data_IF_961170103210
#
_entry.id   IF_961170103210
#
_cell.length_a   1.000
_cell.length_b   1.000
_cell.length_c   1.000
_cell.angle_alpha   90.00
_cell.angle_beta   90.00
_cell.angle_gamma   90.00
#
_symmetry.space_group_name_H-M   'P 1'
#
loop_
_entity.id
_entity.type
_entity.pdbx_description
1 polymer ?
#
# COMPACT_ATOMS: atom_id res chain seq x y z
N UNK A 1 -25.34 8.75 10.01
CA UNK A 1 -23.94 9.77 9.69
C UNK A 1 -23.34 8.33 9.10
N UNK A 2 -22.86 8.82 7.96
CA UNK A 2 -21.60 7.27 7.32
C UNK A 2 -20.44 7.82 7.90
N UNK A 3 -20.02 7.39 8.78
CA UNK A 3 -18.52 7.04 8.97
C UNK A 3 -17.93 6.88 7.46
N UNK A 4 -18.00 8.33 7.07
CA UNK A 4 -16.76 8.44 5.60
C UNK A 4 -15.23 7.55 6.56
N UNK A 5 -15.37 6.39 5.76
CA UNK A 5 -13.91 5.70 6.48
C UNK A 5 -12.59 6.14 5.52
N UNK A 6 -11.82 7.02 6.09
CA UNK A 6 -10.36 7.78 5.94
C UNK A 6 -9.63 7.01 5.16
N UNK A 7 -8.70 7.48 4.27
CA UNK A 7 -7.97 6.38 3.66
C UNK A 7 -6.54 6.61 4.29
N UNK A 8 -6.00 5.77 4.85
CA UNK A 8 -4.56 5.62 5.99
C UNK A 8 -3.61 5.48 5.17
N UNK A 9 -2.79 6.50 5.22
CA UNK A 9 -1.93 6.72 4.49
C UNK A 9 -0.52 6.89 5.79
N UNK A 10 0.77 5.72 5.14
CA UNK A 10 1.53 5.71 5.79
C UNK A 10 2.92 7.03 4.86
N UNK A 11 3.59 7.87 5.44
CA UNK A 11 4.18 8.65 4.79
C UNK A 11 5.85 8.05 5.33
N UNK A 12 6.85 7.69 4.50
CA UNK A 12 7.98 7.59 4.48
C UNK A 12 9.14 8.69 4.10
N UNK A 13 9.97 9.37 4.81
CA UNK A 13 11.22 10.63 4.16
C UNK A 13 11.84 11.02 5.73
N UNK A 14 12.93 10.62 5.04
CA UNK A 14 14.35 11.14 6.17
C UNK A 14 13.99 12.29 6.31
N UNK A 15 13.72 13.06 4.99
CA UNK A 15 13.67 15.15 5.80
C UNK A 15 12.40 15.20 6.54
N UNK A 16 12.81 14.99 7.83
CA UNK A 16 11.63 15.27 8.97
C UNK A 16 10.87 16.78 8.42
N UNK A 17 11.16 17.74 8.14
CA UNK A 17 10.38 18.89 8.24
C UNK A 17 9.32 18.63 7.33
N UNK A 18 9.67 18.35 6.24
CA UNK A 18 9.07 17.72 4.78
C UNK A 18 7.91 16.85 5.11
N UNK A 19 8.47 15.74 5.91
CA UNK A 19 7.37 15.29 6.29
C UNK A 19 6.46 15.89 7.56
N UNK A 20 6.95 16.22 7.87
CA UNK A 20 5.44 16.47 8.80
C UNK A 20 4.80 17.64 8.31
N UNK A 21 5.37 18.62 7.39
CA UNK A 21 4.50 19.53 6.19
C UNK A 21 3.32 18.53 5.68
N UNK A 22 3.65 17.68 4.77
CA UNK A 22 3.34 17.13 4.31
C UNK A 22 1.52 16.20 5.18
N UNK A 23 2.41 15.84 5.72
CA UNK A 23 1.40 14.94 6.85
C UNK A 23 0.49 16.09 7.62
N UNK A 24 1.23 16.89 7.34
CA UNK A 24 -0.35 18.28 8.49
C UNK A 24 -1.30 18.59 7.15
N UNK A 25 -0.62 18.65 5.93
CA UNK A 25 -1.62 19.03 4.60
C UNK A 25 -2.65 17.79 4.53
N UNK A 26 -1.98 16.90 4.75
CA UNK A 26 -2.95 15.54 4.32
C UNK A 26 -3.67 15.61 5.24
N UNK A 27 -3.69 15.76 6.23
CA UNK A 27 -4.70 15.58 7.59
C UNK A 27 -6.08 16.96 7.59
N UNK A 28 -5.43 17.96 6.64
CA UNK A 28 -6.29 18.85 6.33
C UNK A 28 -7.20 18.60 5.35
N UNK A 29 -6.36 17.47 4.43
CA UNK A 29 -7.87 16.71 3.33
C UNK A 29 -8.67 15.64 3.42
N UNK A 30 -8.47 15.09 5.10
CA UNK A 30 -9.76 14.50 5.64
C UNK A 30 -8.81 13.08 5.28
N UNK A 31 -7.37 12.99 5.87
CA UNK A 31 -6.42 11.34 5.17
C UNK A 31 -6.21 10.85 6.75
N UNK A 32 -6.13 10.12 7.22
CA UNK A 32 -5.61 9.51 8.46
C UNK A 32 -3.91 9.33 8.21
N UNK A 33 -2.99 9.39 8.64
CA UNK A 33 -1.59 9.92 8.75
C UNK A 33 -0.82 9.08 9.53
N UNK A 34 0.47 8.38 9.14
CA UNK A 34 0.99 7.57 10.02
C UNK A 34 2.52 8.03 9.28
N UNK A 35 3.35 8.69 10.36
CA UNK A 35 4.64 8.77 9.63
C UNK A 35 6.06 8.25 9.99
N UNK A 36 6.91 7.77 9.10
CA UNK A 36 7.54 7.02 9.22
C UNK A 36 9.23 8.17 9.05
N UNK A 37 10.62 7.96 9.96
CA UNK A 37 11.28 8.77 9.37
C UNK A 37 12.72 8.16 9.09
N UNK A 38 12.43 6.53 8.85
CA UNK A 38 13.67 5.34 8.52
C UNK A 38 12.44 4.32 7.76
N UNK A 39 13.29 3.72 7.31
CA UNK A 39 12.52 2.14 6.42
C UNK A 39 12.52 1.25 8.03
N UNK A 40 13.28 1.29 8.58
CA UNK A 40 13.08 0.34 9.85
C UNK A 40 11.63 0.59 10.75
N UNK A 41 11.35 2.01 10.90
CA UNK A 41 10.10 2.48 10.89
C UNK A 41 8.92 2.59 10.48
N UNK A 42 9.62 2.09 8.84
CA UNK A 42 7.91 1.88 8.10
C UNK A 42 7.54 0.43 8.08
N UNK A 43 8.79 -0.59 8.38
CA UNK A 43 7.82 -1.59 8.42
C UNK A 43 7.96 -1.85 10.00
N UNK A 44 8.31 -1.08 10.84
CA UNK A 44 7.19 -1.59 12.35
C UNK A 44 6.11 -0.83 12.35
N UNK A 45 5.69 0.14 11.49
CA UNK A 45 4.70 0.53 11.54
C UNK A 45 3.23 -0.28 10.70
N UNK A 46 4.13 -1.12 9.65
CA UNK A 46 3.31 -1.55 8.40
C UNK A 46 3.03 -3.38 9.57
N UNK A 47 3.63 -3.85 10.23
CA UNK A 47 3.65 -4.92 11.57
C UNK A 47 2.01 -4.81 12.22
N UNK A 48 2.23 -2.96 12.61
CA UNK A 48 0.91 -2.74 13.81
C UNK A 48 -0.37 -2.60 13.23
N UNK A 49 -0.14 -1.79 11.71
CA UNK A 49 -1.42 -1.10 11.55
C UNK A 49 -1.29 -1.30 9.94
N UNK A 50 -2.48 -1.05 9.56
CA UNK A 50 -2.99 -1.57 8.37
C UNK A 50 -3.03 -0.34 7.41
N UNK A 51 -2.37 -0.26 6.35
CA UNK A 51 -2.33 1.31 5.27
C UNK A 51 -3.26 1.27 4.19
N UNK A 52 -3.71 1.93 3.44
CA UNK A 52 -4.25 1.54 2.08
C UNK A 52 -3.56 1.96 1.10
N UNK A 53 -2.39 3.04 1.05
CA UNK A 53 -1.75 3.81 0.45
C UNK A 53 -0.36 4.12 1.36
N UNK A 54 0.88 3.62 0.82
CA UNK A 54 2.15 4.18 1.01
C UNK A 54 3.13 5.32 0.12
N UNK A 55 3.45 6.39 0.72
CA UNK A 55 4.35 6.98 0.34
C UNK A 55 5.63 6.94 0.49
N UNK A 56 6.55 6.64 0.14
CA UNK A 56 7.85 6.12 0.27
C UNK A 56 9.05 7.02 -0.64
N UNK A 57 9.85 7.65 0.42
CA UNK A 57 11.01 8.21 -0.52
C UNK A 57 12.05 6.73 -0.82
N UNK A 58 12.90 7.10 -2.26
CA UNK A 58 13.48 6.43 -2.79
C UNK A 58 14.84 6.13 -2.35
N UNK A 59 15.38 7.51 -1.42
CA UNK A 59 16.89 8.00 -1.04
C UNK A 59 16.57 8.07 0.46
N UNK A 60 17.19 6.88 0.94
CA UNK A 60 17.35 7.51 2.60
C UNK A 60 18.33 6.63 3.44
N UNK A 61 19.02 6.89 4.12
CA UNK A 61 20.32 6.65 4.72
C UNK A 61 19.76 5.18 5.42
N UNK A 62 20.78 3.94 5.70
CA UNK A 62 20.73 2.82 5.72
C UNK A 62 19.97 1.69 5.39
N UNK A 63 18.95 2.39 4.67
CA UNK A 63 17.70 1.78 3.77
C UNK A 63 17.69 2.10 2.86
N UNK A 64 17.59 1.58 1.52
CA UNK A 64 16.96 2.15 0.13
C UNK A 64 15.53 1.89 -0.06
N UNK A 65 15.28 2.74 -0.64
CA UNK A 65 13.42 2.37 -0.88
C UNK A 65 12.65 1.34 -1.62
N UNK A 66 13.75 1.02 -1.94
CA UNK A 66 13.66 -0.52 -2.69
C UNK A 66 13.09 -1.59 -2.21
N UNK A 67 13.74 -1.83 -0.58
CA UNK A 67 13.92 -2.66 0.18
C UNK A 67 12.80 -2.65 0.85
N UNK A 68 12.33 -0.61 1.53
CA UNK A 68 11.24 -0.73 1.77
C UNK A 68 9.78 -1.16 1.20
N UNK A 69 9.85 -1.08 0.14
CA UNK A 69 9.15 -1.24 -0.99
C UNK A 69 8.61 -2.66 -1.21
N UNK A 70 9.69 -3.25 -1.07
CA UNK A 70 9.66 -4.84 -1.15
C UNK A 70 8.79 -5.40 0.30
N UNK A 71 9.62 -4.99 1.31
CA UNK A 71 9.28 -5.26 2.59
C UNK A 71 7.51 -5.27 2.92
N UNK A 72 7.36 -3.74 2.64
CA UNK A 72 5.93 -3.46 2.36
C UNK A 72 4.93 -4.41 1.59
N UNK A 73 5.13 -4.47 0.67
CA UNK A 73 4.61 -5.48 -0.43
C UNK A 73 4.38 -6.61 0.25
N UNK A 74 5.21 -7.12 0.77
CA UNK A 74 5.49 -9.21 1.61
C UNK A 74 4.66 -9.21 2.55
N UNK A 75 4.09 -7.97 3.48
CA UNK A 75 3.45 -7.66 4.58
C UNK A 75 1.65 -7.31 4.39
N UNK A 76 1.95 -6.56 3.19
CA UNK A 76 0.44 -6.06 2.80
C UNK A 76 0.27 -6.08 1.11
N UNK A 77 -0.22 -7.67 0.83
CA UNK A 77 -0.77 -7.84 -0.63
C UNK A 77 -1.12 -6.31 -1.55
N UNK A 78 -1.99 -5.78 -1.05
CA UNK A 78 -3.40 -5.06 -1.46
C UNK A 78 -2.41 -3.44 -1.19
N UNK A 79 -1.60 -3.51 -0.41
CA UNK A 79 -1.40 -1.96 -0.14
C UNK A 79 -0.46 -1.32 -1.74
N UNK A 80 -0.84 -0.17 -1.60
CA UNK A 80 -0.66 0.46 -3.19
C UNK A 80 0.60 1.75 -2.57
N UNK A 81 1.84 1.49 -3.43
CA UNK A 81 3.02 2.12 -2.67
C UNK A 81 3.56 3.16 -4.01
N UNK A 82 3.43 4.13 -3.45
CA UNK A 82 4.24 5.61 -4.20
C UNK A 82 5.05 5.90 -4.03
N UNK A 83 6.15 5.76 -5.40
CA UNK A 83 7.51 6.34 -4.65
C UNK A 83 7.80 7.75 -5.24
N UNK A 84 9.05 8.15 -4.45
CA UNK A 84 8.93 9.66 -4.22
C UNK A 84 10.55 10.08 -4.47
N UNK A 85 11.29 10.46 -5.00
CA UNK A 85 12.54 10.77 -5.84
C UNK A 85 12.73 12.32 -6.38
N UNK A 86 14.17 12.73 -5.64
CA UNK A 86 14.62 13.70 -5.88
C UNK A 86 15.41 13.93 -7.45
N UNK A 87 15.93 12.17 -7.54
CA UNK A 87 16.63 11.96 -8.48
C UNK A 87 16.08 10.91 -9.16
N UNK A 88 15.59 11.18 -10.62
CA UNK A 88 14.42 9.97 -11.17
C UNK A 88 15.59 9.65 -11.88
N UNK A 89 15.45 8.98 -12.54
CA UNK A 89 16.48 7.99 -13.80
C UNK A 89 15.30 6.64 -14.17
N UNK A 90 15.45 6.11 -15.24
CA UNK A 90 14.60 5.28 -15.85
C UNK A 90 15.11 4.04 -15.19
N UNK A 91 16.26 3.80 -14.73
CA UNK A 91 16.51 2.36 -14.37
C UNK A 91 15.84 2.28 -12.90
N UNK A 92 15.56 3.27 -12.32
CA UNK A 92 15.29 3.07 -10.86
C UNK A 92 14.08 3.36 -10.83
N UNK A 93 13.24 4.30 -11.57
CA UNK A 93 11.60 3.75 -11.94
C UNK A 93 11.28 2.31 -12.81
N UNK A 94 12.11 1.90 -13.51
CA UNK A 94 12.02 0.53 -13.86
C UNK A 94 12.03 -0.55 -12.93
N UNK A 95 12.93 -0.48 -11.76
CA UNK A 95 12.78 -1.06 -10.72
C UNK A 95 12.04 -1.40 -9.44
N UNK A 96 11.57 -0.01 -9.44
CA UNK A 96 10.42 0.04 -8.76
C UNK A 96 9.20 -0.32 -9.12
N UNK A 97 9.21 -0.17 -10.93
CA UNK A 97 7.29 -0.39 -11.01
C UNK A 97 7.48 -2.69 -11.23
N UNK A 98 8.74 -3.12 -11.25
CA UNK A 98 9.35 -4.50 -11.24
C UNK A 98 9.11 -4.65 -9.74
N UNK A 99 9.33 -4.15 -8.64
CA UNK A 99 8.87 -4.43 -7.16
C UNK A 99 7.40 -4.07 -7.09
N UNK A 100 6.76 -3.93 -7.85
CA UNK A 100 5.39 -3.51 -7.76
C UNK A 100 4.74 -2.47 -6.96
N UNK A 101 5.43 -0.94 -7.34
CA UNK A 101 5.45 0.46 -6.98
C UNK A 101 3.71 1.10 -7.73
N UNK A 102 3.17 1.63 -7.40
CA UNK A 102 2.29 1.88 -8.32
C UNK A 102 2.35 3.07 -9.05
N UNK A 103 2.93 3.98 -8.84
CA UNK A 103 3.59 5.01 -9.57
C UNK A 103 4.90 5.79 -8.54
N UNK A 104 5.65 6.62 -9.65
CA UNK A 104 6.88 7.07 -9.27
C UNK A 104 6.93 8.24 -9.70
N UNK A 105 7.02 9.01 -8.28
CA UNK A 105 6.97 10.79 -8.61
C UNK A 105 8.36 11.16 -8.44
N UNK A 106 8.97 12.25 -9.18
CA UNK A 106 9.75 12.91 -9.40
C UNK A 106 9.93 14.14 -8.29
N UNK A 107 10.76 14.92 -7.04
CA UNK A 107 10.43 15.97 -6.61
C UNK A 107 11.19 17.07 -6.92
N UNK A 108 10.47 18.70 -6.90
CA UNK A 108 9.50 18.76 -6.25
C UNK A 108 8.39 18.45 -6.72
N UNK A 109 7.42 17.85 -6.32
CA UNK A 109 6.14 17.91 -6.89
C UNK A 109 4.81 18.63 -6.97
N UNK A 110 3.53 18.45 -7.36
CA UNK A 110 2.54 20.09 -6.56
C UNK A 110 2.33 18.85 -5.80
N UNK A 111 1.60 19.55 -4.55
CA UNK A 111 0.88 18.64 -3.81
C UNK A 111 -0.72 18.40 -3.94
N UNK A 112 -1.27 19.06 -4.67
CA UNK A 112 -2.25 18.48 -5.36
C UNK A 112 -1.80 17.49 -6.58
N UNK A 113 -1.39 17.17 -7.05
CA UNK A 113 -0.55 16.24 -7.83
C UNK A 113 -0.74 14.50 -7.17
N UNK A 114 -0.10 14.74 -5.82
CA UNK A 114 0.10 13.87 -4.67
C UNK A 114 -1.43 13.42 -4.32
N UNK A 115 -2.12 14.55 -4.12
CA UNK A 115 -3.60 14.12 -3.55
C UNK A 115 -4.04 13.26 -4.78
N UNK A 116 -4.31 13.97 -5.87
CA UNK A 116 -4.89 13.42 -7.07
C UNK A 116 -3.88 11.47 -7.36
N UNK A 117 -2.68 11.43 -7.42
CA UNK A 117 -2.19 10.21 -7.08
C UNK A 117 -2.38 9.37 -6.22
N UNK A 118 -2.78 9.51 -4.74
CA UNK A 118 -2.86 8.65 -3.78
C UNK A 118 -4.51 8.31 -3.96
N UNK A 119 -5.48 9.14 -4.31
CA UNK A 119 -6.63 9.04 -4.73
C UNK A 119 -6.73 7.74 -5.90
N UNK A 120 -5.99 7.93 -6.96
CA UNK A 120 -6.27 6.90 -7.63
C UNK A 120 -5.62 5.34 -7.12
N UNK A 121 -4.52 5.70 -6.44
CA UNK A 121 -3.91 4.11 -5.27
C UNK A 121 -4.58 3.60 -4.84
N UNK A 122 -5.68 4.68 -4.00
CA UNK A 122 -6.55 4.15 -3.29
C UNK A 122 -7.77 3.62 -4.00
N UNK A 123 -8.45 3.70 -5.34
CA UNK A 123 -9.09 3.17 -6.21
C UNK A 123 -8.46 2.00 -6.13
N UNK A 124 -7.42 1.86 -7.04
CA UNK A 124 -6.64 0.65 -7.26
C UNK A 124 -6.61 -0.70 -6.69
N UNK A 125 -6.46 -0.23 -5.53
CA UNK A 125 -6.83 -1.09 -3.99
C UNK A 125 -7.78 -1.16 -3.79
N UNK A 126 -8.73 -0.69 -3.59
CA UNK A 126 -10.36 -1.54 -3.44
C UNK A 126 -11.00 -2.45 -5.12
N UNK A 127 -10.12 -2.25 -6.07
CA UNK A 127 -10.83 -2.86 -7.15
C UNK A 127 -9.77 -4.04 -7.44
N UNK A 128 -8.82 -4.46 -7.03
CA UNK A 128 -8.21 -5.44 -6.59
C UNK A 128 -8.59 -6.53 -5.81
N UNK A 129 -9.08 -5.98 -4.25
CA UNK A 129 -9.80 -6.47 -3.21
C UNK A 129 -10.58 -7.03 -3.57
N UNK A 130 -11.73 -6.41 -4.44
CA UNK A 130 -12.72 -6.41 -4.87
C UNK A 130 -12.76 -7.36 -6.04
N UNK A 131 -12.15 -7.35 -6.56
CA UNK A 131 -11.56 -8.62 -7.51
C UNK A 131 -11.48 -10.06 -7.22
N UNK A 132 -10.51 -10.36 -6.39
CA UNK A 132 -9.92 -11.11 -5.38
C UNK A 132 -11.09 -11.76 -4.39
N UNK A 133 -12.19 -10.80 -3.86
CA UNK A 133 -13.23 -11.15 -2.48
C UNK A 133 -13.89 -11.71 -4.04
N UNK A 134 -14.43 -11.27 -5.14
CA UNK A 134 -15.29 -12.15 -5.85
C UNK A 134 -15.04 -13.34 -6.33
N UNK A 135 -13.57 -13.62 -6.88
CA UNK A 135 -12.84 -15.08 -6.89
C UNK A 135 -12.75 -15.60 -6.42
N UNK A 136 -13.01 -15.70 -5.04
CA UNK A 136 -12.79 -16.20 -3.73
C UNK A 136 -13.91 -16.77 -3.62
N UNK A 137 -15.22 -16.28 -3.32
CA UNK A 137 -16.69 -16.42 -3.75
C UNK A 137 -17.26 -17.40 -4.75
N UNK A 138 -16.53 -16.89 -5.84
CA UNK A 138 -16.89 -17.75 -7.19
C UNK A 138 -16.50 -19.40 -6.59
N UNK A 139 -14.85 -19.42 -6.05
CA UNK A 139 -14.48 -20.62 -5.45
C UNK A 139 -15.49 -21.48 -4.58
N UNK A 140 -15.96 -20.53 -3.63
CA UNK A 140 -16.78 -20.99 -2.33
C UNK A 140 -18.22 -21.76 -2.77
N UNK A 141 -18.88 -21.26 -4.02
CA UNK A 141 -19.91 -21.68 -4.40
C UNK A 141 -19.55 -22.81 -5.80
N UNK A 142 -18.52 -22.87 -6.07
CA UNK A 142 -17.98 -23.75 -7.06
C UNK A 142 -17.67 -24.99 -5.55
N UNK A 143 -17.25 -25.06 -4.56
CA UNK A 143 -17.20 -25.90 -3.47
C UNK A 143 -18.55 -26.47 -2.97
N UNK A 144 -19.42 -25.76 -3.13
CA UNK A 144 -20.95 -26.02 -2.27
C UNK A 144 -21.82 -26.79 -2.79
N UNK A 145 -21.59 -27.09 -4.12
CA UNK A 145 -21.96 -28.15 -5.36
C UNK A 145 -21.72 -28.93 -5.22
N UNK A 146 -20.08 -29.34 -5.09
CA UNK A 146 -19.66 -30.29 -5.70
C UNK A 146 -19.17 -31.29 -4.38
N UNK A 147 -18.74 -30.67 -2.80
CA UNK A 147 -18.43 -31.22 -1.85
C UNK A 147 -19.58 -31.80 -0.72
N UNK A 148 -19.22 -32.10 0.30
CA UNK A 148 -20.15 -32.82 1.37
C UNK A 148 -19.66 -31.70 2.44
N UNK A 149 -20.18 -31.09 3.47
CA UNK A 149 -20.31 -30.24 4.36
C UNK A 149 -18.69 -30.02 5.00
N UNK A 150 -18.27 -31.28 4.97
CA UNK A 150 -17.37 -32.00 5.47
C UNK A 150 -16.12 -31.10 4.49
N UNK A 151 -16.18 -31.51 3.32
CA UNK A 151 -15.17 -31.64 2.40
C UNK A 151 -15.26 -29.82 1.96
N UNK A 152 -16.10 -28.89 2.07
CA UNK A 152 -16.08 -27.33 2.29
C UNK A 152 -15.22 -26.84 3.04
N UNK A 153 -15.62 -27.43 4.50
CA UNK A 153 -14.63 -26.69 5.25
C UNK A 153 -13.12 -27.03 5.11
N UNK A 154 -13.10 -28.26 4.50
CA UNK A 154 -11.56 -28.75 4.24
C UNK A 154 -10.92 -27.57 3.32
N UNK A 155 -12.00 -27.24 2.36
CA UNK A 155 -11.56 -26.69 0.82
C UNK A 155 -11.39 -24.99 1.67
N UNK A 156 -12.26 -24.72 2.30
CA UNK A 156 -12.01 -22.88 2.86
C UNK A 156 -10.53 -23.32 4.09
N UNK A 157 -10.21 -23.98 4.55
CA UNK A 157 -9.27 -23.94 5.29
C UNK A 157 -7.72 -24.20 4.41
N UNK A 158 -7.88 -24.31 3.34
CA UNK A 158 -6.53 -24.44 2.50
C UNK A 158 -6.78 -22.67 1.27
N UNK A 159 -7.82 -21.92 1.24
CA UNK A 159 -8.00 -21.03 1.02
C UNK A 159 -7.52 -19.81 1.54
N UNK A 160 -7.53 -20.02 2.68
CA UNK A 160 -7.13 -19.37 3.68
C UNK A 160 -5.22 -18.83 4.36
N UNK A 161 -4.82 -20.37 3.40
CA UNK A 161 -3.41 -20.41 3.49
C UNK A 161 -2.74 -20.04 2.23
N UNK A 162 -3.74 -19.62 1.14
CA UNK A 162 -2.74 -18.89 0.38
C UNK A 162 -2.80 -16.88 0.50
N UNK A 163 -3.56 -16.75 1.39
CA UNK A 163 -3.20 -15.40 1.61
C UNK A 163 -2.54 -14.50 2.32
N UNK A 164 -1.28 -15.78 2.63
CA UNK A 164 -0.25 -15.37 3.26
C UNK A 164 1.09 -15.66 2.84
#
# INVERSE_FOLDING_TARGET
MSSQNKITLLLVDDEIDFLQTIAERLLLKNFDVIVASTGREAIEAAEKNLFDVAVVDFQMPGMDGTHVLKALKDRHKYLEIIMLTGHATIDSAVECTKLGAFKYLEKPYDFKKLVEVIKEAYEARLKKKFEHDKKHMEKIQKLSFRESPLGLLRALSHLDDDEK
#
